data_IF_228972733988
#
_entry.id   IF_228972733988
#
_cell.length_a   1.000
_cell.length_b   1.000
_cell.length_c   1.000
_cell.angle_alpha   90.00
_cell.angle_beta   90.00
_cell.angle_gamma   90.00
#
_symmetry.space_group_name_H-M   'P 1'
#
loop_
_entity.id
_entity.type
_entity.pdbx_description
1 polymer ?
#
# COMPACT_ATOMS: atom_id res chain seq x y z
N UNK A 1 -51.80 -30.63 -41.47
CA UNK A 1 -50.51 -30.89 -40.75
C UNK A 1 -49.31 -29.77 -40.87
N UNK A 2 -49.13 -28.66 -40.25
CA UNK A 2 -48.38 -27.48 -40.39
C UNK A 2 -47.04 -27.64 -39.19
N UNK A 3 -45.84 -27.89 -39.92
CA UNK A 3 -44.94 -28.19 -38.99
C UNK A 3 -44.12 -26.32 -38.41
N UNK A 4 -44.31 -26.36 -37.37
CA UNK A 4 -43.45 -25.07 -36.73
C UNK A 4 -42.04 -25.85 -36.32
N UNK A 5 -41.22 -24.73 -37.28
CA UNK A 5 -40.44 -24.74 -36.81
C UNK A 5 -39.57 -24.58 -35.51
N UNK A 6 -38.57 -24.98 -34.76
CA UNK A 6 -38.29 -24.30 -33.56
C UNK A 6 -37.55 -23.14 -33.45
N UNK A 7 -37.93 -21.64 -32.66
CA UNK A 7 -37.49 -20.75 -33.02
C UNK A 7 -35.89 -20.68 -31.90
N UNK A 8 -34.91 -20.42 -32.65
CA UNK A 8 -33.52 -20.27 -32.27
C UNK A 8 -33.20 -19.41 -31.07
N UNK A 9 -33.27 -19.81 -29.79
CA UNK A 9 -33.23 -18.80 -28.76
C UNK A 9 -31.51 -18.13 -29.15
N UNK A 10 -31.84 -16.96 -28.93
CA UNK A 10 -30.36 -15.75 -28.86
C UNK A 10 -29.54 -16.43 -27.98
N UNK A 11 -28.92 -16.79 -27.48
CA UNK A 11 -27.91 -16.99 -26.47
C UNK A 11 -27.56 -15.05 -26.13
N UNK A 12 -27.76 -14.84 -24.97
CA UNK A 12 -27.45 -13.66 -24.71
C UNK A 12 -25.95 -13.30 -24.29
N UNK A 13 -25.16 -12.07 -24.76
CA UNK A 13 -23.82 -12.41 -24.79
C UNK A 13 -23.19 -12.82 -23.52
N UNK A 14 -22.71 -13.17 -23.05
CA UNK A 14 -21.47 -13.56 -21.68
C UNK A 14 -21.53 -11.87 -21.21
N UNK A 15 -21.85 -11.92 -19.83
CA UNK A 15 -21.15 -10.34 -19.15
C UNK A 15 -19.49 -10.34 -19.39
N UNK A 16 -19.51 -9.34 -20.09
CA UNK A 16 -17.87 -8.73 -20.31
C UNK A 16 -17.49 -8.78 -18.65
N UNK A 17 -16.97 -9.23 -18.43
CA UNK A 17 -16.42 -9.51 -17.30
C UNK A 17 -15.19 -7.88 -17.32
N UNK A 18 -14.69 -6.86 -17.07
CA UNK A 18 -13.88 -6.00 -17.03
C UNK A 18 -12.52 -6.70 -16.62
N UNK A 19 -11.60 -6.69 -17.59
CA UNK A 19 -10.32 -7.08 -17.38
C UNK A 19 -9.71 -6.71 -15.76
N UNK A 20 -9.43 -7.31 -14.85
CA UNK A 20 -9.55 -6.87 -13.36
C UNK A 20 -8.13 -6.01 -13.48
N UNK A 21 -8.39 -4.72 -13.65
CA UNK A 21 -6.96 -4.07 -12.84
C UNK A 21 -6.31 -4.48 -11.96
N UNK A 22 -5.17 -3.83 -12.18
CA UNK A 22 -4.00 -4.68 -11.48
C UNK A 22 -4.40 -4.20 -10.20
N UNK A 23 -4.32 -5.20 -9.34
CA UNK A 23 -4.57 -4.96 -7.87
C UNK A 23 -4.01 -3.89 -7.30
N UNK A 24 -2.64 -3.93 -7.14
CA UNK A 24 -2.01 -2.62 -7.10
C UNK A 24 -1.75 -1.43 -8.00
N UNK A 25 -2.39 -1.34 -8.96
CA UNK A 25 -2.53 -0.12 -9.71
C UNK A 25 -4.18 0.47 -8.76
N UNK A 26 -5.47 -0.03 -8.52
CA UNK A 26 -6.51 0.01 -8.02
C UNK A 26 -6.33 0.64 -6.62
N UNK A 27 -5.62 -0.35 -5.53
CA UNK A 27 -5.32 0.18 -4.69
C UNK A 27 -4.40 1.58 -4.52
N UNK A 28 -3.71 2.06 -5.52
CA UNK A 28 -3.32 3.02 -5.58
C UNK A 28 -4.49 4.43 -5.99
N UNK A 29 -4.89 3.83 -6.94
CA UNK A 29 -6.14 4.96 -7.46
C UNK A 29 -6.86 4.96 -5.56
N UNK A 30 -7.37 4.01 -5.04
CA UNK A 30 -8.19 4.05 -3.91
C UNK A 30 -7.54 4.94 -3.22
N UNK A 31 -6.08 5.02 -2.45
CA UNK A 31 -5.32 5.68 -2.32
C UNK A 31 -5.46 7.40 -2.49
N UNK A 32 -4.92 7.39 -3.65
CA UNK A 32 -5.13 8.90 -4.64
C UNK A 32 -6.83 9.96 -3.62
N UNK A 33 -7.50 8.50 -3.61
CA UNK A 33 -9.11 9.53 -3.83
C UNK A 33 -9.19 9.52 -2.35
N UNK A 34 -8.47 9.36 -1.76
CA UNK A 34 -8.58 9.68 -0.16
C UNK A 34 -7.68 10.75 0.28
N UNK A 35 -6.78 11.29 -0.71
CA UNK A 35 -5.91 12.11 -0.53
C UNK A 35 -6.81 13.71 -0.07
N UNK A 36 -7.71 13.72 -0.34
CA UNK A 36 -8.16 15.02 0.11
C UNK A 36 -8.94 14.90 1.50
N UNK A 37 -9.40 13.89 2.06
CA UNK A 37 -9.51 14.12 3.46
C UNK A 37 -8.60 13.81 4.13
N UNK A 38 -7.30 13.40 3.81
CA UNK A 38 -6.03 13.72 4.68
C UNK A 38 -5.67 14.19 4.79
N UNK A 39 -5.27 15.18 3.88
CA UNK A 39 -4.80 16.55 4.02
C UNK A 39 -5.51 17.66 4.47
N UNK A 40 -6.93 17.27 4.14
CA UNK A 40 -7.90 18.43 5.12
C UNK A 40 -8.10 18.09 6.88
N UNK A 41 -7.41 16.87 7.14
CA UNK A 41 -7.69 16.35 8.47
C UNK A 41 -9.18 15.68 8.75
N UNK A 42 -9.67 15.50 7.68
CA UNK A 42 -11.09 14.57 7.64
C UNK A 42 -10.92 13.23 8.27
N UNK A 43 -12.12 13.27 8.86
CA UNK A 43 -12.24 11.09 9.10
C UNK A 43 -12.81 10.52 7.79
N UNK A 44 -11.87 9.64 7.75
CA UNK A 44 -12.17 8.67 6.82
C UNK A 44 -12.71 7.10 7.90
N UNK A 45 -14.45 7.19 7.28
CA UNK A 45 -14.43 5.63 8.06
C UNK A 45 -14.83 4.52 7.15
N UNK A 46 -14.98 3.28 7.42
CA UNK A 46 -14.95 1.97 6.94
C UNK A 46 -16.15 1.90 5.80
N UNK A 47 -16.84 2.99 5.54
CA UNK A 47 -18.20 3.21 4.43
C UNK A 47 -17.58 4.32 3.47
N UNK A 48 -16.74 5.53 3.75
CA UNK A 48 -15.64 5.96 2.55
C UNK A 48 -14.96 4.87 2.08
N UNK A 49 -14.17 4.51 2.60
CA UNK A 49 -13.05 3.52 2.37
C UNK A 49 -13.86 2.39 1.12
N UNK A 50 -15.15 1.67 1.64
CA UNK A 50 -15.98 0.41 0.90
C UNK A 50 -16.00 1.48 -0.22
N UNK A 51 -16.30 2.48 0.02
CA UNK A 51 -17.20 3.06 -1.30
C UNK A 51 -15.62 2.95 -2.56
N UNK A 52 -14.95 3.88 -2.32
CA UNK A 52 -13.51 4.18 -3.18
C UNK A 52 -12.94 2.68 -3.45
N UNK A 53 -13.01 1.41 -2.71
CA UNK A 53 -12.74 0.29 -3.18
C UNK A 53 -13.84 -0.42 -4.38
N UNK A 54 -14.90 -0.19 -4.03
CA UNK A 54 -15.82 -0.84 -4.73
C UNK A 54 -15.83 -0.04 -5.98
N UNK A 55 -15.55 0.98 -6.32
CA UNK A 55 -15.43 2.10 -7.84
C UNK A 55 -14.05 1.36 -8.10
N UNK A 56 -13.13 1.23 -7.32
CA UNK A 56 -11.90 0.98 -8.10
C UNK A 56 -11.24 -0.37 -8.37
N UNK A 57 -12.45 -1.33 -7.16
CA UNK A 57 -12.16 -2.52 -7.96
C UNK A 57 -13.68 -3.36 -9.00
N UNK A 58 -14.64 -2.29 -9.25
CA UNK A 58 -15.48 -2.78 -9.96
C UNK A 58 -16.65 -3.43 -9.61
N UNK A 59 -16.45 -3.74 -8.35
CA UNK A 59 -17.39 -4.75 -7.44
C UNK A 59 -17.38 -4.77 -5.49
N UNK A 60 -18.18 -5.49 -4.43
CA UNK A 60 -17.87 -5.51 -3.39
C UNK A 60 -17.05 -6.69 -2.94
N UNK A 61 -16.63 -6.60 -1.65
CA UNK A 61 -16.00 -7.46 -0.86
C UNK A 61 -17.10 -8.82 -1.20
N UNK A 62 -18.51 -8.88 -1.08
CA UNK A 62 -19.24 -9.86 -1.10
C UNK A 62 -19.17 -10.33 -2.58
N UNK A 63 -19.27 -9.95 -3.31
CA UNK A 63 -18.98 -10.82 -4.83
C UNK A 63 -17.15 -10.91 -5.22
N UNK A 64 -16.28 -10.96 -4.12
CA UNK A 64 -15.05 -11.70 -4.29
C UNK A 64 -14.31 -10.27 -5.29
N UNK A 65 -14.51 -9.38 -5.31
CA UNK A 65 -13.80 -8.41 -6.22
C UNK A 65 -12.83 -7.69 -5.45
N UNK A 66 -12.67 -7.60 -4.37
CA UNK A 66 -11.55 -7.37 -3.13
C UNK A 66 -11.92 -7.80 -1.85
N UNK A 67 -10.78 -7.81 -1.21
CA UNK A 67 -11.38 -7.98 0.44
C UNK A 67 -10.39 -6.86 1.36
N UNK A 68 -10.65 -6.90 2.91
CA UNK A 68 -9.95 -5.95 3.57
C UNK A 68 -8.87 -5.99 3.79
N UNK A 69 -7.92 -7.16 3.06
CA UNK A 69 -6.70 -6.80 3.16
C UNK A 69 -6.19 -5.86 2.31
N UNK A 70 -6.70 -5.76 0.73
CA UNK A 70 -6.48 -5.13 0.52
C UNK A 70 -6.85 -3.67 0.28
N UNK A 71 -8.00 -3.53 1.34
CA UNK A 71 -8.41 -2.38 1.83
C UNK A 71 -7.55 -1.31 2.38
N UNK A 72 -7.17 -2.44 3.15
CA UNK A 72 -6.10 -2.02 4.58
C UNK A 72 -4.77 -1.40 4.20
N UNK A 73 -4.41 -1.85 2.85
CA UNK A 73 -3.39 -1.33 2.11
C UNK A 73 -3.28 -0.39 1.34
N UNK A 74 -4.57 -0.55 0.51
CA UNK A 74 -5.17 1.23 0.71
C UNK A 74 -5.24 2.10 1.25
N UNK A 75 -5.06 1.78 2.61
CA UNK A 75 -5.45 3.17 3.80
C UNK A 75 -3.96 2.98 4.26
N UNK A 76 -2.70 2.26 3.93
CA UNK A 76 -1.33 2.39 4.65
C UNK A 76 -0.30 3.00 2.84
N UNK A 77 -0.73 2.47 1.62
CA UNK A 77 -0.74 3.49 0.47
C UNK A 77 -1.35 5.08 0.57
N UNK A 78 -2.56 5.53 1.28
CA UNK A 78 -2.56 6.73 1.23
C UNK A 78 -1.62 7.42 2.16
N UNK A 79 -1.18 6.59 3.14
CA UNK A 79 -0.27 7.26 4.41
C UNK A 79 1.08 7.69 3.88
N UNK A 80 1.32 6.79 3.00
CA UNK A 80 2.71 6.54 2.34
C UNK A 80 2.51 8.17 1.73
N UNK A 81 1.48 7.95 0.35
CA UNK A 81 1.14 9.18 -0.64
C UNK A 81 1.45 10.25 0.52
N UNK A 82 0.01 10.48 1.15
CA UNK A 82 0.20 11.74 2.41
C UNK A 82 1.64 12.50 2.93
N UNK A 83 2.65 11.19 3.40
CA UNK A 83 3.78 11.27 3.93
C UNK A 83 4.90 12.06 2.84
N UNK A 84 4.50 11.11 1.52
CA UNK A 84 5.58 12.02 0.30
C UNK A 84 5.53 13.32 0.20
N UNK A 85 4.00 13.72 -0.06
CA UNK A 85 3.25 15.38 -0.16
C UNK A 85 3.74 15.96 0.84
N UNK A 86 3.57 16.01 2.34
CA UNK A 86 4.29 16.52 3.34
C UNK A 86 4.82 16.30 4.34
N UNK A 87 5.48 14.82 4.43
CA UNK A 87 6.26 14.98 5.82
C UNK A 87 7.65 15.50 5.83
N UNK A 88 7.97 15.65 4.66
CA UNK A 88 9.55 16.67 4.81
C UNK A 88 8.81 17.99 5.13
N UNK A 89 8.37 18.60 4.98
CA UNK A 89 7.53 19.87 5.51
C UNK A 89 7.72 19.81 6.81
N UNK A 90 6.18 18.57 7.41
CA UNK A 90 6.28 18.37 8.66
C UNK A 90 7.20 18.68 9.41
N UNK A 91 8.08 17.63 9.26
CA UNK A 91 9.60 17.73 9.78
C UNK A 91 9.89 19.01 10.14
N UNK A 92 10.15 19.20 8.95
CA UNK A 92 11.05 21.08 8.94
C UNK A 92 10.26 21.74 10.05
N UNK A 93 9.01 21.51 9.82
CA UNK A 93 8.07 22.18 10.73
C UNK A 93 8.09 21.99 12.45
N UNK A 94 8.16 21.24 12.88
CA UNK A 94 8.26 20.15 13.65
C UNK A 94 9.66 20.39 14.48
N UNK A 95 10.91 20.88 14.06
CA UNK A 95 12.19 20.88 14.36
C UNK A 95 12.49 19.65 15.20
N UNK A 96 11.90 18.66 15.17
CA UNK A 96 12.10 17.19 15.67
C UNK A 96 11.43 16.08 15.46
N UNK A 97 11.66 14.49 15.09
CA UNK A 97 11.11 13.48 15.06
C UNK A 97 10.25 13.63 16.02
N UNK A 98 10.80 13.88 17.49
CA UNK A 98 9.73 13.86 18.28
C UNK A 98 8.82 14.41 18.80
N UNK A 99 8.87 16.01 18.71
CA UNK A 99 7.80 17.00 18.16
C UNK A 99 6.85 16.30 16.82
N UNK A 100 7.36 15.40 16.06
CA UNK A 100 6.49 15.16 14.85
C UNK A 100 5.42 14.05 15.08
N UNK A 101 5.91 13.04 16.20
CA UNK A 101 5.54 11.66 16.69
C UNK A 101 3.58 11.99 16.91
N UNK A 102 3.13 13.02 18.12
CA UNK A 102 2.04 12.92 18.16
C UNK A 102 1.29 13.60 17.11
N UNK A 103 1.76 14.37 15.87
CA UNK A 103 1.45 15.07 14.49
C UNK A 103 0.86 13.70 13.71
N UNK A 104 1.48 12.53 13.69
CA UNK A 104 1.77 11.39 13.04
C UNK A 104 0.61 10.36 13.80
N UNK A 105 0.96 9.99 14.71
CA UNK A 105 -0.55 9.27 15.58
C UNK A 105 -1.82 10.45 15.14
N UNK A 106 -1.85 11.50 15.13
CA UNK A 106 -3.36 12.08 14.86
C UNK A 106 -3.54 11.60 13.52
N UNK A 107 -2.88 11.71 12.38
CA UNK A 107 -2.35 11.07 11.29
C UNK A 107 -2.98 9.87 10.62
N UNK A 108 -2.14 8.93 11.13
CA UNK A 108 -3.25 7.40 11.45
C UNK A 108 -4.48 7.23 12.00
N UNK A 109 -5.07 8.17 13.19
CA UNK A 109 -5.99 8.24 13.24
C UNK A 109 -7.35 8.43 12.82
N UNK A 110 -7.38 9.08 11.58
CA UNK A 110 -7.89 9.26 10.40
C UNK A 110 -8.18 8.15 9.89
N UNK A 111 -7.44 7.03 9.37
CA UNK A 111 -8.11 6.05 8.88
C UNK A 111 -9.04 4.99 9.32
N UNK A 112 -9.65 4.22 8.84
CA UNK A 112 -10.27 3.00 9.88
C UNK A 112 -8.95 2.29 10.34
N UNK A 113 -9.16 1.73 11.67
CA UNK A 113 -9.05 0.67 12.49
C UNK A 113 -9.14 -0.96 11.25
N UNK A 114 -7.67 -1.18 11.57
CA UNK A 114 -7.33 -2.34 10.84
C UNK A 114 -8.58 -3.72 12.05
N UNK A 115 -10.01 -4.02 11.70
CA UNK A 115 -10.04 -5.28 12.76
C UNK A 115 -10.23 -6.38 12.16
N UNK A 116 -9.84 -6.84 10.75
CA UNK A 116 -10.13 -7.85 10.04
C UNK A 116 -9.15 -8.41 9.49
N UNK A 117 -8.47 -9.55 9.83
CA UNK A 117 -7.30 -10.42 9.33
C UNK A 117 -7.60 -11.31 8.20
N UNK A 118 -7.04 -11.95 7.06
CA UNK A 118 -7.09 -13.20 6.16
C UNK A 118 -5.80 -14.08 6.51
N UNK A 119 -6.67 -15.28 6.63
CA UNK A 119 -5.00 -16.50 6.49
C UNK A 119 -3.89 -15.89 5.81
N UNK A 120 -4.14 -15.21 4.67
CA UNK A 120 -2.68 -14.93 4.01
C UNK A 120 -1.71 -13.70 4.99
N UNK A 121 -2.41 -13.22 6.15
CA UNK A 121 -1.88 -12.21 6.45
C UNK A 121 -1.25 -12.98 7.68
N UNK A 122 -1.97 -13.82 7.75
CA UNK A 122 -1.49 -14.68 9.46
C UNK A 122 -0.08 -15.38 8.74
N UNK A 123 -0.36 -16.09 7.73
CA UNK A 123 0.39 -16.98 6.85
C UNK A 123 2.37 -16.97 6.55
N UNK A 124 1.75 -15.17 6.36
CA UNK A 124 2.96 -14.50 6.11
C UNK A 124 3.59 -13.35 6.90
N UNK A 125 2.51 -13.54 8.03
CA UNK A 125 3.14 -12.40 8.92
C UNK A 125 2.90 -11.11 8.71
N UNK A 126 2.16 -11.03 7.43
CA UNK A 126 2.17 -9.33 7.01
C UNK A 126 1.22 -8.41 8.04
N UNK A 127 2.33 -7.81 8.77
CA UNK A 127 1.71 -6.86 9.98
C UNK A 127 2.24 -5.54 9.49
N UNK A 128 1.50 -4.84 9.24
CA UNK A 128 1.72 -3.10 8.91
C UNK A 128 2.43 -2.60 10.30
N UNK A 129 3.43 -2.29 10.10
CA UNK A 129 4.06 -0.93 10.51
C UNK A 129 3.54 0.14 11.05
N UNK A 130 3.03 0.12 12.58
CA UNK A 130 2.63 1.29 12.47
C UNK A 130 3.26 3.13 12.18
N UNK A 131 2.68 4.08 11.76
CA UNK A 131 3.61 5.16 10.98
C UNK A 131 4.60 5.93 12.21
N UNK A 132 3.86 6.17 13.91
CA UNK A 132 4.76 6.47 14.38
C UNK A 132 6.24 5.65 14.83
N UNK A 133 6.29 4.12 14.48
CA UNK A 133 7.46 3.49 14.53
C UNK A 133 8.10 3.33 13.32
N UNK A 134 7.27 3.79 12.22
CA UNK A 134 8.64 4.66 10.69
C UNK A 134 9.46 5.83 11.26
N UNK A 135 8.45 6.26 11.65
CA UNK A 135 9.48 7.72 12.73
C UNK A 135 10.33 7.37 13.21
N UNK A 136 10.20 6.73 14.66
CA UNK A 136 11.40 5.98 15.30
C UNK A 136 12.74 5.37 14.70
N UNK A 137 12.13 4.64 13.51
CA UNK A 137 13.18 3.67 12.99
C UNK A 137 14.21 4.62 12.29
N UNK A 138 13.94 5.51 11.13
CA UNK A 138 14.60 6.71 10.72
C UNK A 138 15.12 7.54 11.62
N UNK A 139 14.92 8.11 13.00
CA UNK A 139 15.40 8.38 13.51
C UNK A 139 16.44 8.10 14.16
N UNK A 140 16.62 6.82 15.09
CA UNK A 140 17.41 5.81 15.59
C UNK A 140 18.53 6.02 14.59
N UNK A 141 18.55 5.71 12.73
CA UNK A 141 19.08 4.94 11.66
C UNK A 141 20.19 6.36 11.33
N UNK A 142 19.54 8.09 11.98
CA UNK A 142 19.79 8.92 11.23
C UNK A 142 20.20 8.75 10.11
N UNK A 143 19.44 8.16 8.82
CA UNK A 143 19.40 8.17 7.68
C UNK A 143 19.84 9.39 7.13
N UNK A 144 20.29 9.38 5.89
CA UNK A 144 20.89 10.93 5.69
C UNK A 144 20.87 10.06 3.91
N UNK A 145 21.10 11.31 2.55
CA UNK A 145 21.24 11.07 1.68
C UNK A 145 22.06 10.16 1.07
N UNK A 146 23.34 9.57 1.83
CA UNK A 146 24.46 9.29 1.68
C UNK A 146 24.21 7.54 2.18
N UNK A 147 23.18 7.62 2.37
CA UNK A 147 22.69 5.79 2.78
C UNK A 147 21.88 5.34 1.73
N UNK A 148 22.39 4.00 1.82
CA UNK A 148 21.38 2.86 0.99
C UNK A 148 20.65 1.79 1.95
N UNK A 149 19.52 2.50 2.17
CA UNK A 149 18.85 1.47 3.14
C UNK A 149 18.10 0.12 2.49
N UNK A 150 18.53 -0.86 2.71
CA UNK A 150 17.67 -2.35 2.83
C UNK A 150 16.48 -2.63 3.11
N UNK A 151 15.49 -2.38 2.59
CA UNK A 151 14.34 -3.14 3.31
C UNK A 151 13.61 -4.84 2.81
N UNK A 152 14.08 -5.61 3.63
CA UNK A 152 14.37 -6.86 3.15
C UNK A 152 12.74 -7.46 3.49
N UNK A 153 11.55 -7.08 4.04
CA UNK A 153 10.11 -7.13 4.05
C UNK A 153 9.14 -6.05 3.80
N UNK A 154 9.35 -4.93 2.82
CA UNK A 154 8.94 -3.86 2.40
C UNK A 154 7.63 -3.57 2.75
N UNK A 155 6.66 -4.72 2.84
CA UNK A 155 4.96 -4.69 2.57
C UNK A 155 5.06 -3.80 1.96
N UNK A 156 3.72 -2.81 2.15
CA UNK A 156 3.44 -1.48 1.10
C UNK A 156 4.16 -0.60 1.37
N UNK A 157 5.52 -0.72 2.02
CA UNK A 157 6.19 0.62 2.16
C UNK A 157 6.47 1.61 2.85
N UNK A 158 5.28 1.50 3.66
CA UNK A 158 4.96 2.43 5.13
C UNK A 158 6.12 2.64 5.92
N UNK A 159 7.36 1.35 6.00
CA UNK A 159 8.75 1.98 6.73
C UNK A 159 9.67 2.12 5.81
N UNK A 160 9.53 2.31 3.99
CA UNK A 160 10.32 2.85 3.16
C UNK A 160 10.22 4.07 3.10
N UNK A 161 9.31 4.75 3.64
CA UNK A 161 8.59 6.10 3.31
C UNK A 161 9.30 6.92 3.95
N UNK A 162 9.50 6.93 5.13
CA UNK A 162 10.45 7.38 5.91
C UNK A 162 11.86 7.61 5.67
N UNK A 163 12.63 6.29 5.05
CA UNK A 163 14.18 6.43 4.03
C UNK A 163 14.14 6.99 3.46
N UNK A 164 12.95 7.53 2.28
CA UNK A 164 13.07 8.26 1.44
C UNK A 164 12.92 9.68 1.94
N UNK A 165 12.17 10.23 3.09
CA UNK A 165 12.13 11.16 4.06
C UNK A 165 13.31 11.45 4.23
N UNK A 166 14.07 10.72 4.86
CA UNK A 166 15.63 11.25 5.39
C UNK A 166 16.70 11.45 4.44
N UNK A 167 16.00 11.01 2.95
CA UNK A 167 17.23 11.66 1.52
C UNK A 167 17.82 10.04 1.51
N UNK A 168 17.29 9.35 2.00
CA UNK A 168 18.38 7.47 2.03
C UNK A 168 17.79 7.09 0.35
N UNK A 169 18.63 6.63 -0.17
CA UNK A 169 18.22 5.51 -1.40
C UNK A 169 18.05 4.24 -1.04
N UNK A 170 17.11 3.94 -1.45
CA UNK A 170 16.39 2.20 -1.28
C UNK A 170 16.18 1.22 -2.13
N UNK A 171 17.17 0.19 -1.67
CA UNK A 171 16.81 -1.18 -2.05
C UNK A 171 15.80 -2.09 -1.32
N UNK A 172 14.06 -2.47 -2.13
CA UNK A 172 13.45 -3.14 -1.53
C UNK A 172 13.14 -4.65 -1.97
N UNK A 173 12.99 -5.33 -0.98
CA UNK A 173 12.50 -6.36 -1.33
C UNK A 173 11.26 -6.92 -0.35
N UNK A 174 10.22 -7.93 -1.78
CA UNK A 174 8.99 -8.15 -1.12
C UNK A 174 8.26 -9.19 -1.42
N UNK A 175 8.43 -10.37 -0.53
CA UNK A 175 7.71 -11.56 -1.70
C UNK A 175 6.61 -11.75 -2.01
N UNK A 176 5.30 -11.45 -1.39
CA UNK A 176 3.63 -10.92 -2.07
C UNK A 176 4.06 -10.27 -2.89
N UNK A 177 3.61 -10.61 -4.36
CA UNK A 177 3.34 -10.10 -5.73
C UNK A 177 2.58 -8.53 -5.75
N UNK A 178 1.49 -8.69 -5.06
CA UNK A 178 0.73 -7.61 -5.51
C UNK A 178 1.65 -6.41 -4.44
N UNK A 179 2.02 -7.00 -3.07
CA UNK A 179 2.97 -5.69 -2.51
C UNK A 179 4.20 -5.19 -3.57
N UNK A 180 4.71 -6.53 -3.77
CA UNK A 180 5.90 -5.87 -5.29
C UNK A 180 5.59 -5.05 -5.82
N UNK A 181 4.45 -5.48 -6.94
CA UNK A 181 3.80 -4.20 -7.80
C UNK A 181 3.23 -3.53 -7.26
N UNK A 182 2.94 -2.77 -5.68
CA UNK A 182 2.78 -1.15 -5.28
C UNK A 182 4.05 -0.79 -5.09
N UNK A 183 5.33 -1.46 -4.69
CA UNK A 183 6.13 -1.13 -4.09
C UNK A 183 6.97 -0.51 -5.70
N UNK A 184 7.27 -1.03 -6.59
CA UNK A 184 7.16 -1.07 -7.94
C UNK A 184 6.44 0.51 -8.46
N UNK A 185 5.12 0.84 -8.38
CA UNK A 185 4.53 1.75 -8.31
C UNK A 185 4.70 2.91 -7.57
N UNK A 186 4.54 2.60 -6.41
CA UNK A 186 5.34 4.05 -5.21
C UNK A 186 6.81 4.43 -5.15
N UNK A 187 7.64 3.56 -5.33
CA UNK A 187 8.98 3.97 -5.16
C UNK A 187 9.98 3.73 -6.69
N UNK A 188 9.49 4.01 -7.72
CA UNK A 188 9.78 3.70 -9.27
C UNK A 188 11.27 3.94 -9.76
N UNK A 189 11.95 4.78 -8.60
CA UNK A 189 12.96 5.20 -9.04
C UNK A 189 14.26 4.03 -8.14
N UNK A 190 13.87 2.95 -7.36
CA UNK A 190 14.41 2.00 -6.33
C UNK A 190 14.24 0.68 -7.25
N UNK A 191 15.51 0.14 -6.67
CA UNK A 191 15.11 -1.57 -7.42
C UNK A 191 13.82 -2.69 -6.06
N UNK A 192 13.43 -3.22 -6.77
CA UNK A 192 12.23 -3.99 -6.38
C UNK A 192 12.69 -5.64 -6.23
N UNK A 193 12.89 -6.27 -5.57
CA UNK A 193 13.35 -7.80 -5.71
C UNK A 193 12.27 -8.43 -4.92
N UNK A 194 11.83 -10.09 -5.35
CA UNK A 194 10.69 -10.64 -4.97
C UNK A 194 11.70 -12.04 -4.38
N UNK A 195 12.29 -11.73 -3.14
CA UNK A 195 13.38 -12.78 -2.56
C UNK A 195 12.43 -13.50 -1.49
N UNK A 196 12.67 -14.31 -0.86
CA UNK A 196 13.02 -14.95 0.51
C UNK A 196 14.02 -14.03 1.35
N UNK A 197 13.02 -13.32 2.10
CA UNK A 197 13.93 -12.65 2.67
C UNK A 197 14.37 -13.00 3.87
N UNK A 198 14.39 -14.07 4.06
CA UNK A 198 15.28 -15.04 5.32
C UNK A 198 16.61 -15.78 4.57
N UNK A 199 16.84 -15.70 3.31
CA UNK A 199 17.81 -15.78 2.29
C UNK A 199 18.71 -14.26 1.23
N UNK A 200 18.08 -13.51 1.96
CA UNK A 200 17.90 -11.76 1.02
C UNK A 200 19.95 -12.02 1.03
N UNK A 201 20.73 -12.00 1.80
CA UNK A 201 22.00 -12.02 1.88
C UNK A 201 22.46 -12.68 0.59
N UNK A 202 21.76 -13.94 0.21
CA UNK A 202 22.47 -14.99 -1.21
C UNK A 202 22.05 -14.11 -2.58
N UNK A 203 21.73 -13.20 -2.34
CA UNK A 203 21.29 -12.63 -3.32
C UNK A 203 21.71 -10.75 -3.42
N UNK A 204 22.19 -10.16 -2.17
CA UNK A 204 22.22 -9.27 -2.39
C UNK A 204 24.42 -9.04 -3.02
N UNK A 205 23.89 -7.56 -4.16
CA UNK A 205 25.03 -7.60 -4.62
C UNK A 205 25.89 -6.68 -3.66
N UNK A 206 27.40 -6.75 -4.27
CA UNK A 206 28.69 -6.22 -3.63
C UNK A 206 28.13 -4.84 -2.97
N UNK A 207 27.23 -4.25 -3.39
CA UNK A 207 27.28 -2.70 -3.00
C UNK A 207 26.45 -2.57 -2.01
N UNK A 208 25.42 -3.77 -1.42
CA UNK A 208 24.17 -4.19 -0.16
C UNK A 208 24.69 -4.93 1.22
N UNK A 209 26.09 -5.18 0.58
CA UNK A 209 26.38 -6.38 1.25
C UNK A 209 27.53 -5.46 2.24
N UNK A 210 26.92 -5.45 3.87
CA UNK A 210 28.17 -4.89 5.01
C UNK A 210 29.24 -4.99 4.77
#
# INVERSE_FOLDING_TARGET
>A
MTHLAPVAQASLPAPVVPLAANPASAIVAVAEALQPDLAQGLQIDALRLRREMEHAFGGSDATGAWDWKLAYEADEVALILFLRKFGRALLARAGSPAALLPILVKVAGFLPTHTRRSEEMERFQQFSTPLPMGLAAMAAAQITSRDLVLEPSAGTGLLAIFAEIGGGSLALNELADTRADLLRLLFPGHPVTTFDAAQIDDHLGARIRP
#
